data_IF_337508284497
#
_entry.id   IF_337508284497
#
_cell.length_a   1.000
_cell.length_b   1.000
_cell.length_c   1.000
_cell.angle_alpha   90.00
_cell.angle_beta   90.00
_cell.angle_gamma   90.00
#
_symmetry.space_group_name_H-M   'P 1'
#
loop_
_entity.id
_entity.type
_entity.pdbx_description
1 polymer ?
#
# COMPACT_ATOMS: atom_id res chain seq x y z
N UNK A 1 18.67 12.49 20.53
CA UNK A 1 17.31 13.74 20.28
C UNK A 1 16.05 13.24 20.81
N UNK A 2 15.09 14.17 21.39
CA UNK A 2 14.23 13.91 22.42
C UNK A 2 13.20 12.82 22.23
N UNK A 3 13.17 11.84 20.83
CA UNK A 3 12.24 10.88 20.42
C UNK A 3 13.31 9.95 20.80
N UNK A 4 14.29 9.66 20.89
CA UNK A 4 14.65 8.24 21.14
C UNK A 4 14.29 8.17 22.85
N UNK A 5 14.24 6.62 23.32
CA UNK A 5 13.48 6.04 23.68
C UNK A 5 14.32 6.02 25.92
N UNK A 6 15.66 6.07 25.42
CA UNK A 6 16.33 6.92 26.67
C UNK A 6 16.13 8.15 26.59
N UNK A 7 16.05 9.07 25.98
CA UNK A 7 16.01 10.40 25.90
C UNK A 7 14.68 11.17 26.06
N UNK A 8 13.56 10.38 26.60
CA UNK A 8 12.31 10.74 26.95
C UNK A 8 12.50 11.26 27.94
N UNK A 9 11.69 12.33 28.45
CA UNK A 9 10.95 13.42 29.31
C UNK A 9 13.08 14.02 29.49
N UNK A 10 13.86 14.27 29.09
CA UNK A 10 14.85 14.78 29.43
C UNK A 10 14.54 16.76 28.27
N UNK A 11 15.10 17.79 29.32
CA UNK A 11 13.87 19.10 28.71
C UNK A 11 15.81 19.53 28.14
N UNK A 12 15.00 20.26 27.07
CA UNK A 12 15.99 20.71 26.32
C UNK A 12 15.65 22.20 25.86
N UNK A 13 16.82 23.60 26.12
CA UNK A 13 15.99 24.91 25.21
C UNK A 13 15.82 25.12 24.41
N UNK A 14 14.66 25.49 23.91
CA UNK A 14 14.59 25.65 22.66
C UNK A 14 14.92 26.89 21.95
N UNK A 15 15.58 27.12 20.55
CA UNK A 15 16.46 28.10 20.01
C UNK A 15 15.77 29.58 19.65
N UNK A 16 14.36 29.38 19.57
CA UNK A 16 14.27 30.72 19.34
C UNK A 16 12.93 31.22 20.53
N UNK A 17 12.76 30.40 21.70
CA UNK A 17 12.15 30.49 23.23
C UNK A 17 12.99 29.87 24.36
N UNK A 18 13.27 31.15 25.14
CA UNK A 18 13.77 30.57 26.55
C UNK A 18 13.31 29.18 27.27
N UNK A 19 11.84 28.80 26.18
CA UNK A 19 11.60 27.53 27.26
C UNK A 19 12.35 26.66 26.96
N UNK A 20 12.02 25.45 28.12
CA UNK A 20 12.46 23.99 28.09
C UNK A 20 11.43 23.46 27.19
N UNK A 21 11.94 22.44 26.72
CA UNK A 21 10.70 21.40 25.70
C UNK A 21 11.75 20.40 25.83
N UNK A 22 10.57 18.88 26.39
CA UNK A 22 10.58 17.71 26.69
C UNK A 22 9.46 17.09 25.67
N UNK A 23 9.63 15.87 25.22
CA UNK A 23 9.20 14.96 25.06
C UNK A 23 8.51 13.64 26.32
N UNK A 24 7.48 13.64 26.68
CA UNK A 24 7.06 12.73 27.61
C UNK A 24 7.25 11.18 27.27
N UNK A 25 7.13 10.55 28.43
CA UNK A 25 7.32 8.83 27.53
C UNK A 25 5.92 8.41 27.63
N UNK A 26 4.77 8.99 27.96
CA UNK A 26 3.93 8.62 27.21
C UNK A 26 2.97 9.31 26.12
N UNK A 27 4.17 9.82 25.01
CA UNK A 27 3.87 9.76 23.71
C UNK A 27 4.56 8.86 23.04
N UNK A 28 3.22 8.31 21.95
CA UNK A 28 3.93 7.04 21.10
C UNK A 28 4.11 7.99 19.87
N UNK A 29 4.84 7.76 18.54
CA UNK A 29 4.57 8.21 17.50
C UNK A 29 4.62 7.42 16.28
N UNK A 30 3.38 7.26 15.88
CA UNK A 30 3.09 6.27 14.64
C UNK A 30 3.44 6.78 13.31
N UNK A 31 4.22 6.56 12.78
CA UNK A 31 4.09 7.10 10.81
C UNK A 31 4.16 6.25 10.07
N UNK A 32 3.00 6.66 9.26
CA UNK A 32 2.86 5.81 7.90
C UNK A 32 3.80 6.61 6.81
N UNK A 33 4.41 5.77 6.01
CA UNK A 33 4.95 6.05 4.76
C UNK A 33 4.89 4.82 3.60
N UNK A 34 4.57 5.75 2.68
CA UNK A 34 4.20 4.94 1.68
C UNK A 34 5.82 4.48 0.78
N UNK A 35 5.93 3.08 0.71
CA UNK A 35 6.98 2.62 0.03
C UNK A 35 7.16 2.77 -1.32
N UNK A 36 6.15 3.22 -2.51
CA UNK A 36 6.28 3.04 -3.39
C UNK A 36 7.09 4.61 -4.45
N UNK A 37 7.02 5.30 -3.06
CA UNK A 37 7.42 6.97 -3.45
C UNK A 37 8.91 7.16 -3.32
N UNK A 38 9.58 6.37 -4.27
CA UNK A 38 11.11 6.25 -3.61
C UNK A 38 12.00 7.91 -3.42
N UNK A 39 11.17 9.34 -3.99
CA UNK A 39 11.65 10.43 -3.72
C UNK A 39 11.58 10.58 -2.24
N UNK A 40 11.12 10.20 -1.47
CA UNK A 40 10.56 10.21 0.00
C UNK A 40 11.79 9.15 0.71
N UNK A 41 12.32 8.44 -0.28
CA UNK A 41 13.50 7.74 0.32
C UNK A 41 14.73 7.95 0.48
N UNK A 42 14.64 9.05 0.52
CA UNK A 42 15.83 9.93 1.44
C UNK A 42 15.88 11.24 2.88
N UNK A 43 14.85 10.18 3.56
CA UNK A 43 14.79 10.33 4.93
C UNK A 43 16.23 9.88 5.23
N UNK A 44 16.32 10.87 6.33
CA UNK A 44 18.07 11.09 6.75
C UNK A 44 17.95 9.98 7.79
N UNK A 45 19.23 9.42 7.98
CA UNK A 45 19.71 8.25 7.84
C UNK A 45 19.55 8.49 9.83
N UNK A 46 19.12 9.65 10.24
CA UNK A 46 19.40 10.51 11.14
C UNK A 46 18.04 10.07 12.37
N UNK A 47 16.47 10.47 11.26
CA UNK A 47 15.56 10.04 11.94
C UNK A 47 15.15 8.51 11.41
N UNK A 48 15.56 7.27 10.31
CA UNK A 48 15.41 6.32 10.53
C UNK A 48 15.70 5.58 11.83
N UNK A 49 17.19 5.91 12.28
CA UNK A 49 17.34 4.68 13.61
C UNK A 49 16.59 5.16 14.36
N UNK A 50 15.82 6.19 14.44
CA UNK A 50 14.86 6.74 15.71
C UNK A 50 13.49 5.92 15.57
N UNK A 51 12.92 5.12 14.41
CA UNK A 51 11.65 4.67 14.35
C UNK A 51 12.13 2.93 14.25
N UNK A 52 10.84 1.80 15.03
CA UNK A 52 11.04 0.71 14.68
C UNK A 52 9.82 0.96 12.74
N UNK A 53 10.61 0.11 12.31
CA UNK A 53 10.13 0.21 10.54
C UNK A 53 9.21 -1.43 11.26
N UNK A 54 7.98 -1.30 10.10
CA UNK A 54 7.22 -2.46 10.12
C UNK A 54 6.46 -1.96 8.66
N UNK A 55 6.53 -3.44 7.94
CA UNK A 55 6.27 -3.49 6.94
C UNK A 55 4.69 -4.41 6.43
N UNK A 56 3.60 -3.29 6.02
CA UNK A 56 2.46 -3.95 5.89
C UNK A 56 2.13 -4.38 4.56
N UNK A 57 2.11 -5.78 3.93
CA UNK A 57 1.52 -5.75 2.95
C UNK A 57 0.32 -5.77 2.43
N UNK A 58 -0.03 -5.41 1.02
CA UNK A 58 -1.62 -6.04 0.70
C UNK A 58 -2.00 -6.94 1.42
N UNK A 59 -3.24 -6.83 2.51
CA UNK A 59 -3.98 -7.87 3.10
C UNK A 59 -4.88 -8.54 2.38
N UNK A 60 -4.51 -9.53 0.99
CA UNK A 60 -5.42 -10.25 0.58
C UNK A 60 -5.52 -11.47 1.20
N UNK A 61 -4.59 -11.88 2.14
CA UNK A 61 -4.54 -13.25 2.79
C UNK A 61 -4.98 -13.09 4.23
N UNK A 62 -5.34 -11.80 4.49
CA UNK A 62 -5.87 -11.60 6.26
C UNK A 62 -7.17 -11.94 6.22
N UNK A 63 -7.60 -12.58 7.26
CA UNK A 63 -8.70 -13.41 7.80
C UNK A 63 -10.09 -12.02 7.41
N UNK A 64 -9.80 -11.30 7.88
CA UNK A 64 -10.42 -9.96 7.92
C UNK A 64 -11.10 -9.81 6.36
N UNK A 65 -9.76 -9.97 5.19
CA UNK A 65 -10.11 -9.71 3.77
C UNK A 65 -10.69 -10.92 3.22
N UNK A 66 -11.02 -12.16 3.87
CA UNK A 66 -11.31 -13.22 3.48
C UNK A 66 -12.45 -13.40 3.67
N UNK A 67 -13.02 -13.08 5.20
CA UNK A 67 -14.25 -13.01 5.26
C UNK A 67 -14.95 -11.78 4.45
N UNK A 68 -14.68 -10.48 4.45
CA UNK A 68 -14.99 -10.05 3.68
C UNK A 68 -15.45 -10.46 2.01
N UNK A 69 -14.50 -10.71 1.17
CA UNK A 69 -14.41 -11.80 -0.07
C UNK A 69 -15.57 -12.66 0.02
N UNK A 70 -15.60 -13.61 0.88
CA UNK A 70 -16.83 -14.59 1.00
C UNK A 70 -18.45 -14.08 1.18
N UNK A 71 -18.55 -13.11 2.14
CA UNK A 71 -19.75 -12.64 2.21
C UNK A 71 -20.06 -11.81 0.73
N UNK A 72 -19.30 -11.77 0.15
CA UNK A 72 -19.72 -10.99 -1.56
C UNK A 72 -20.63 -11.97 -2.28
N UNK A 73 -19.83 -12.91 -1.77
CA UNK A 73 -20.37 -14.14 -2.99
C UNK A 73 -20.35 -14.14 -4.59
N UNK A 74 -19.73 -13.80 -4.88
CA UNK A 74 -19.02 -13.27 -6.61
C UNK A 74 -17.96 -14.11 -7.19
N UNK A 75 -18.30 -14.35 -8.18
CA UNK A 75 -17.34 -15.29 -8.75
C UNK A 75 -16.08 -14.90 -9.51
N UNK A 76 -16.45 -13.32 -10.19
CA UNK A 76 -15.72 -12.84 -11.20
C UNK A 76 -14.91 -11.59 -10.41
N UNK A 77 -15.50 -11.47 -8.87
CA UNK A 77 -14.56 -10.53 -7.85
C UNK A 77 -13.48 -11.39 -7.51
N UNK A 78 -13.77 -13.17 -7.26
CA UNK A 78 -12.97 -13.94 -6.34
C UNK A 78 -11.88 -14.00 -7.56
N UNK A 79 -11.95 -13.91 -8.93
CA UNK A 79 -10.81 -14.20 -9.90
C UNK A 79 -10.11 -12.78 -10.51
N UNK A 80 -10.74 -11.85 -10.01
CA UNK A 80 -10.43 -10.60 -10.26
C UNK A 80 -8.77 -10.27 -9.01
N UNK A 81 -9.70 -10.99 -7.48
CA UNK A 81 -8.58 -11.08 -6.71
C UNK A 81 -7.22 -11.94 -6.83
N UNK A 82 -7.38 -13.26 -7.26
CA UNK A 82 -6.26 -14.06 -7.98
C UNK A 82 -5.41 -13.69 -8.65
N UNK A 83 -5.93 -12.83 -9.98
CA UNK A 83 -5.30 -12.31 -11.15
C UNK A 83 -4.98 -11.33 -10.39
N UNK A 84 -5.04 -10.32 -9.47
CA UNK A 84 -4.50 -9.12 -8.77
C UNK A 84 -2.96 -9.51 -8.12
N UNK A 85 -3.38 -10.65 -7.30
CA UNK A 85 -2.34 -11.36 -6.22
C UNK A 85 -1.47 -12.07 -7.14
N UNK A 86 -1.57 -13.07 -8.59
CA UNK A 86 -0.36 -13.17 -8.88
C UNK A 86 0.26 -12.48 -9.94
N UNK A 87 -0.34 -10.84 -10.37
CA UNK A 87 -0.03 -9.31 -10.80
C UNK A 87 0.74 -8.81 -9.89
N UNK A 88 0.69 -8.88 -8.61
CA UNK A 88 1.51 -8.96 -7.13
C UNK A 88 2.65 -9.82 -7.63
N UNK A 89 3.18 -11.08 -7.59
CA UNK A 89 3.90 -11.62 -7.44
C UNK A 89 4.88 -11.14 -8.68
N UNK A 90 4.24 -10.97 -9.84
CA UNK A 90 4.79 -10.66 -10.57
C UNK A 90 6.03 -9.04 -10.65
N UNK A 91 5.17 -8.29 -9.80
CA UNK A 91 5.72 -6.72 -9.55
C UNK A 91 6.34 -6.98 -8.52
N UNK A 92 6.34 -7.77 -7.40
CA UNK A 92 7.45 -8.36 -6.23
C UNK A 92 8.58 -8.61 -7.02
N UNK A 93 8.55 -9.36 -7.79
CA UNK A 93 10.06 -10.02 -8.54
C UNK A 93 10.61 -9.05 -9.69
N UNK A 94 10.07 -7.99 -9.65
CA UNK A 94 10.30 -6.67 -10.98
C UNK A 94 11.41 -6.14 -10.53
N UNK A 95 12.43 -5.92 -11.27
CA UNK A 95 13.67 -5.54 -10.50
C UNK A 95 13.65 -4.32 -10.25
N UNK A 96 12.96 -3.44 -11.53
CA UNK A 96 12.68 -1.96 -11.12
C UNK A 96 11.45 -1.71 -10.38
N UNK A 97 10.47 -2.15 -9.73
CA UNK A 97 9.64 -2.14 -8.69
C UNK A 97 10.09 -2.76 -7.55
N UNK A 98 9.48 -3.87 -7.01
CA UNK A 98 9.66 -4.51 -6.06
C UNK A 98 8.44 -4.54 -5.34
N UNK A 99 8.93 -5.15 -3.84
CA UNK A 99 7.63 -5.12 -2.72
C UNK A 99 6.91 -3.66 -2.87
N UNK A 100 7.34 -2.55 -2.74
CA UNK A 100 6.75 -1.51 -2.41
C UNK A 100 5.76 -0.97 -3.20
N UNK A 101 5.99 -1.47 -4.96
CA UNK A 101 4.62 -1.37 -5.56
C UNK A 101 3.64 -2.42 -5.82
N UNK A 102 3.37 -3.53 -4.60
CA UNK A 102 2.19 -4.12 -4.72
C UNK A 102 0.92 -3.43 -4.41
N UNK A 103 0.41 -4.04 -5.54
CA UNK A 103 -1.29 -3.59 -5.55
C UNK A 103 -1.87 -3.23 -4.00
N UNK A 104 -2.60 -2.71 -3.96
CA UNK A 104 -3.23 -2.65 -2.41
C UNK A 104 -4.34 -3.08 -2.53
N UNK A 105 -5.21 -4.27 -1.91
CA UNK A 105 -6.36 -4.19 -1.45
C UNK A 105 -7.50 -3.66 -1.31
N UNK A 106 -7.00 -1.98 -1.38
CA UNK A 106 -8.14 -1.17 -1.11
C UNK A 106 -8.63 -0.73 -1.90
N UNK A 107 -8.15 -0.85 -3.38
CA UNK A 107 -9.33 -0.76 -4.50
C UNK A 107 -10.16 -1.60 -4.52
N UNK A 108 -9.93 -2.78 -3.66
CA UNK A 108 -11.04 -3.86 -3.79
C UNK A 108 -11.81 -4.13 -2.92
N UNK A 109 -11.85 -3.01 -1.42
CA UNK A 109 -12.37 -2.84 -0.74
C UNK A 109 -14.08 -1.74 -0.69
N UNK A 110 -14.86 -2.00 0.08
CA UNK A 110 -15.95 -0.99 0.25
C UNK A 110 -16.99 -1.42 -1.10
N UNK A 111 -16.87 -2.40 -1.45
CA UNK A 111 -17.67 -3.19 -2.40
C UNK A 111 -19.06 -3.52 -1.51
N UNK A 112 -20.05 -3.13 -1.39
CA UNK A 112 -20.84 -4.15 -0.97
C UNK A 112 -22.13 -5.49 -1.68
N UNK A 113 -22.71 -6.56 -0.82
CA UNK A 113 -23.18 -7.73 -1.80
C UNK A 113 -24.01 -7.14 -3.50
N UNK A 114 -24.77 -5.92 -2.94
CA UNK A 114 -25.97 -5.12 -3.94
C UNK A 114 -25.69 -3.93 -4.87
N UNK A 115 -24.12 -4.12 -4.88
CA UNK A 115 -23.52 -2.90 -5.34
C UNK A 115 -22.65 -3.51 -6.37
N UNK A 116 -21.97 -4.77 -6.22
CA UNK A 116 -21.03 -5.50 -6.93
C UNK A 116 -21.41 -5.56 -8.55
N UNK A 117 -21.45 -4.86 -9.37
CA UNK A 117 -22.15 -5.40 -10.55
C UNK A 117 -20.80 -5.78 -11.37
N UNK A 118 -21.16 -5.79 -13.15
CA UNK A 118 -19.79 -6.12 -13.84
C UNK A 118 -19.69 -4.52 -14.20
N UNK A 119 -20.42 -3.47 -13.93
CA UNK A 119 -19.86 -2.01 -14.53
C UNK A 119 -19.17 -1.62 -13.03
N UNK A 120 -19.01 -2.05 -11.74
CA UNK A 120 -18.27 -1.40 -10.75
C UNK A 120 -16.96 -2.28 -11.13
N UNK A 121 -16.88 -3.68 -11.50
CA UNK A 121 -15.67 -4.50 -11.39
C UNK A 121 -14.92 -3.75 -12.50
N UNK A 122 -15.65 -3.49 -13.47
CA UNK A 122 -14.78 -2.89 -15.41
C UNK A 122 -14.47 -1.71 -14.59
N UNK A 123 -14.85 -1.03 -13.47
CA UNK A 123 -14.91 0.43 -13.27
C UNK A 123 -13.13 0.26 -12.58
N UNK A 124 -13.46 -0.60 -11.67
CA UNK A 124 -11.90 -0.35 -11.19
C UNK A 124 -10.94 -1.11 -12.01
N UNK A 125 -11.23 -2.06 -12.78
CA UNK A 125 -10.33 -2.63 -14.01
C UNK A 125 -9.87 -1.37 -14.95
N UNK A 126 -10.73 -0.83 -15.15
CA UNK A 126 -10.43 0.18 -16.44
C UNK A 126 -9.51 1.45 -15.97
N UNK A 127 -10.10 2.00 -14.65
CA UNK A 127 -9.47 3.36 -14.22
C UNK A 127 -8.75 3.46 -12.99
N UNK A 128 -8.56 2.02 -12.54
CA UNK A 128 -7.72 2.43 -11.15
C UNK A 128 -6.23 1.08 -11.75
N UNK A 129 -6.66 0.30 -11.98
CA UNK A 129 -5.92 -1.09 -11.82
C UNK A 129 -5.08 -0.63 -13.41
N UNK A 130 -5.66 -0.72 -14.98
CA UNK A 130 -5.09 -0.34 -15.82
C UNK A 130 -4.08 0.69 -15.80
N UNK A 131 -4.40 1.79 -15.78
CA UNK A 131 -3.75 3.30 -15.40
C UNK A 131 -2.85 3.34 -14.70
N UNK A 132 -2.81 2.47 -13.36
CA UNK A 132 -1.82 2.24 -12.48
C UNK A 132 -0.36 1.44 -13.02
N UNK A 133 -1.06 0.44 -14.04
CA UNK A 133 0.24 -0.67 -14.99
C UNK A 133 0.55 0.01 -15.54
N UNK A 134 0.05 1.47 -16.32
CA UNK A 134 1.00 1.79 -17.50
C UNK A 134 1.46 2.74 -16.84
N UNK A 135 1.41 3.24 -15.72
CA UNK A 135 2.93 4.17 -14.83
C UNK A 135 3.71 3.07 -14.31
N UNK A 136 3.71 1.82 -14.02
CA UNK A 136 4.72 1.06 -13.30
C UNK A 136 5.64 0.60 -14.52
N UNK A 137 5.38 0.15 -15.85
CA UNK A 137 6.02 -0.86 -16.92
C UNK A 137 5.84 0.61 -17.91
N UNK A 138 6.07 2.07 -17.43
CA UNK A 138 5.63 2.64 -19.07
C UNK A 138 6.29 2.52 -20.66
N UNK A 139 8.06 1.94 -20.15
CA UNK A 139 8.48 1.52 -21.16
C UNK A 139 8.17 0.12 -21.59
N UNK A 140 7.44 -0.80 -20.72
CA UNK A 140 7.21 -1.82 -21.07
C UNK A 140 5.54 -2.04 -22.23
N UNK A 141 5.55 -1.93 -22.96
CA UNK A 141 3.92 -1.73 -22.98
C UNK A 141 3.32 -2.93 -23.65
N UNK A 142 4.02 -4.06 -23.96
CA UNK A 142 3.72 -5.55 -24.16
C UNK A 142 3.06 -6.45 -23.25
N UNK A 143 4.23 -6.00 -22.00
CA UNK A 143 3.66 -6.80 -20.51
C UNK A 143 2.45 -5.98 -20.04
N UNK A 144 2.32 -4.76 -20.00
CA UNK A 144 1.47 -4.33 -19.68
C UNK A 144 -0.19 -5.07 -20.27
N UNK A 145 0.27 -4.79 -22.07
CA UNK A 145 -1.23 -5.40 -22.72
C UNK A 145 -1.81 -6.70 -22.03
N UNK A 146 -0.37 -7.49 -21.87
CA UNK A 146 -1.10 -9.06 -21.34
C UNK A 146 -1.58 -9.02 -20.35
N UNK A 147 -1.21 -8.04 -19.27
CA UNK A 147 -1.63 -7.91 -18.24
C UNK A 147 -3.34 -6.97 -17.96
N UNK A 148 -3.57 -6.73 -18.81
CA UNK A 148 -4.47 -5.77 -19.29
C UNK A 148 -5.78 -6.88 -19.61
N UNK A 149 -5.06 -7.40 -20.73
CA UNK A 149 -6.22 -8.78 -21.08
C UNK A 149 -6.58 -9.46 -20.09
N UNK A 150 -5.44 -10.08 -19.06
CA UNK A 150 -5.70 -10.71 -17.87
C UNK A 150 -6.70 -10.52 -16.70
N UNK A 151 -6.81 -9.30 -16.78
CA UNK A 151 -7.76 -8.25 -15.92
C UNK A 151 -8.42 -8.28 -16.57
N UNK A 152 -9.11 -8.23 -17.93
CA UNK A 152 -10.77 -8.02 -18.58
C UNK A 152 -10.89 -9.44 -18.94
N UNK A 153 -10.23 -10.21 -18.81
CA UNK A 153 -10.89 -11.76 -18.69
C UNK A 153 -11.06 -11.86 -17.12
N UNK A 154 -10.45 -11.58 -16.41
CA UNK A 154 -11.03 -11.86 -14.86
C UNK A 154 -12.62 -11.80 -14.21
N UNK A 155 -12.64 -10.68 -15.10
CA UNK A 155 -13.99 -9.72 -14.60
C UNK A 155 -15.43 -10.56 -15.67
N UNK A 156 -15.00 -11.07 -16.92
CA UNK A 156 -15.72 -11.74 -17.72
C UNK A 156 -16.84 -12.93 -17.31
#
# INVERSE_FOLDING_TARGET
MLIENDKRGQSLQLLYSDERFSVPKNIYIIGMMNTADRSLAMLDYALRRRFSFYDIKPGFVTDGFIKYRNSLKNDKFNRLIECVKSLNDIISSDESLGDGFCIGHSYLCNLSKDKIDDKVLSGIVEYELIPLLKEYWFDEPSKVNNWIINLRSAIK
#
